data_IF_710635887457
#
_entry.id   IF_710635887457
#
_cell.length_a   1.000
_cell.length_b   1.000
_cell.length_c   1.000
_cell.angle_alpha   90.00
_cell.angle_beta   90.00
_cell.angle_gamma   90.00
#
_symmetry.space_group_name_H-M   'P 1'
#
loop_
_entity.id
_entity.type
_entity.pdbx_description
1 polymer ?
#
# COMPACT_ATOMS: atom_id res chain seq x y z
N UNK A 1 -3.60 16.44 -17.47
CA UNK A 1 -2.94 17.10 -16.58
C UNK A 1 -2.41 16.58 -15.09
N UNK A 2 -1.02 16.46 -14.74
CA UNK A 2 -0.01 16.08 -13.55
C UNK A 2 -0.74 16.66 -12.22
N UNK A 3 -0.80 15.87 -11.29
CA UNK A 3 -0.93 16.33 -9.83
C UNK A 3 0.18 17.46 -10.15
N UNK A 4 -0.01 18.45 -8.49
CA UNK A 4 1.27 19.70 -8.35
C UNK A 4 2.07 18.77 -7.81
N UNK A 5 3.31 19.26 -7.62
CA UNK A 5 4.60 18.79 -6.80
C UNK A 5 4.31 18.63 -5.29
N UNK A 6 3.13 19.38 -4.78
CA UNK A 6 3.36 18.70 -3.34
C UNK A 6 2.28 17.80 -3.43
N UNK A 7 1.51 17.61 -4.09
CA UNK A 7 0.54 16.02 -3.60
C UNK A 7 1.53 14.94 -4.03
N UNK A 8 2.06 15.15 -5.08
CA UNK A 8 3.63 14.08 -6.21
C UNK A 8 4.13 14.01 -4.46
N UNK A 9 4.88 14.66 -4.29
CA UNK A 9 5.61 14.55 -2.72
C UNK A 9 5.34 14.12 -1.64
N UNK A 10 3.75 14.32 -1.15
CA UNK A 10 3.33 13.34 -0.45
C UNK A 10 3.29 12.04 -0.57
N UNK A 11 2.45 11.96 -1.71
CA UNK A 11 2.13 10.73 -2.35
C UNK A 11 3.69 9.71 -2.03
N UNK A 12 5.05 10.59 -2.96
CA UNK A 12 5.82 9.77 -2.32
C UNK A 12 6.40 9.66 -1.14
N UNK A 13 6.29 10.26 -0.50
CA UNK A 13 6.48 10.03 1.08
C UNK A 13 5.86 9.22 1.86
N UNK A 14 4.41 9.31 1.32
CA UNK A 14 3.45 7.94 2.42
C UNK A 14 3.90 6.67 1.67
N UNK A 15 4.16 6.61 0.24
CA UNK A 15 4.79 5.00 -0.34
C UNK A 15 6.43 4.75 0.84
N UNK A 16 6.88 5.79 1.31
CA UNK A 16 8.24 5.86 1.54
C UNK A 16 7.96 4.67 3.24
N UNK A 17 6.58 4.24 3.47
CA UNK A 17 6.10 3.99 4.42
C UNK A 17 6.13 2.05 4.55
N UNK A 18 6.24 2.00 2.82
CA UNK A 18 6.40 0.92 2.72
C UNK A 18 7.90 0.04 3.04
N UNK A 19 8.81 0.85 2.91
CA UNK A 19 10.37 0.53 3.02
C UNK A 19 10.90 0.07 4.62
N UNK A 20 10.20 -0.24 5.40
CA UNK A 20 10.59 -0.88 6.57
C UNK A 20 10.43 -2.20 6.28
N UNK A 21 8.48 -2.22 6.09
CA UNK A 21 8.46 -3.98 5.65
C UNK A 21 8.76 -4.52 4.62
N UNK A 22 9.60 -3.93 3.58
CA UNK A 22 10.06 -4.23 2.50
C UNK A 22 11.50 -4.75 2.55
N UNK A 23 11.99 -4.48 3.15
CA UNK A 23 12.93 -5.03 4.23
C UNK A 23 13.12 -5.50 5.10
N UNK A 24 12.48 -6.13 6.23
CA UNK A 24 12.41 -7.32 6.69
C UNK A 24 11.59 -8.46 5.20
N UNK A 25 10.87 -8.42 4.44
CA UNK A 25 10.86 -9.20 3.94
C UNK A 25 12.10 -9.28 2.74
N UNK A 26 12.87 -8.75 2.46
CA UNK A 26 13.75 -9.05 1.56
C UNK A 26 15.02 -9.73 2.79
N UNK A 27 15.39 -9.38 4.12
CA UNK A 27 15.91 -10.45 4.46
C UNK A 27 15.87 -11.75 5.38
N UNK A 28 14.45 -11.80 5.30
CA UNK A 28 13.73 -13.61 5.38
C UNK A 28 13.23 -14.13 3.70
N UNK A 29 13.83 -13.26 2.99
CA UNK A 29 13.81 -13.91 1.73
C UNK A 29 15.30 -14.36 1.31
N UNK A 30 15.82 -13.42 1.93
CA UNK A 30 18.05 -14.06 2.08
C UNK A 30 18.06 -14.98 2.80
N UNK A 31 17.19 -15.50 3.86
CA UNK A 31 17.38 -16.43 4.55
C UNK A 31 17.63 -16.12 6.40
N UNK A 32 17.77 -14.75 5.88
CA UNK A 32 18.23 -13.66 6.77
C UNK A 32 16.77 -13.62 8.90
N UNK A 33 17.39 -13.48 9.48
CA UNK A 33 16.88 -13.08 10.44
C UNK A 33 16.18 -11.58 10.82
N UNK A 34 15.32 -11.46 10.73
CA UNK A 34 14.63 -10.40 11.00
C UNK A 34 13.40 -10.19 12.16
N UNK A 35 13.26 -9.43 12.89
CA UNK A 35 12.19 -9.55 13.97
C UNK A 35 12.32 -10.52 14.94
N UNK A 36 13.57 -11.05 15.00
CA UNK A 36 13.94 -12.13 15.89
C UNK A 36 12.81 -13.75 15.43
N UNK A 37 12.33 -13.80 13.62
CA UNK A 37 12.77 -14.75 13.17
C UNK A 37 13.44 -14.78 12.12
N UNK A 38 13.93 -16.12 11.85
CA UNK A 38 14.36 -16.51 11.00
C UNK A 38 13.57 -16.82 9.14
N UNK A 39 14.28 -16.21 8.73
CA UNK A 39 13.40 -16.40 7.19
C UNK A 39 12.63 -18.12 6.90
N UNK A 40 13.28 -18.93 7.46
CA UNK A 40 13.05 -20.26 6.87
C UNK A 40 11.72 -20.53 8.06
N UNK A 41 11.69 -20.13 9.18
CA UNK A 41 10.53 -20.11 10.18
C UNK A 41 9.26 -19.60 9.83
N UNK A 42 9.66 -18.09 9.10
CA UNK A 42 8.48 -17.66 8.49
C UNK A 42 8.25 -18.28 7.16
N UNK A 43 8.64 -18.95 6.14
CA UNK A 43 8.26 -19.48 4.80
C UNK A 43 7.77 -20.78 5.49
N UNK A 44 8.19 -21.36 6.52
CA UNK A 44 7.43 -22.92 7.05
C UNK A 44 5.91 -22.18 7.31
N UNK A 45 5.33 -20.95 8.12
CA UNK A 45 4.54 -20.69 8.84
C UNK A 45 3.14 -19.93 7.55
N UNK A 46 4.07 -19.78 6.46
CA UNK A 46 3.50 -19.19 4.94
C UNK A 46 2.80 -20.74 4.51
N UNK A 47 3.88 -21.61 4.80
CA UNK A 47 3.40 -22.74 3.78
C UNK A 47 2.27 -23.60 4.35
N UNK A 48 2.21 -23.55 5.78
CA UNK A 48 1.47 -24.12 6.42
C UNK A 48 -0.11 -23.34 7.00
N UNK A 49 -0.26 -22.05 6.62
CA UNK A 49 -1.53 -21.25 7.17
C UNK A 49 -1.82 -20.75 5.83
N UNK A 50 -1.45 -20.97 4.60
CA UNK A 50 -1.79 -20.69 3.16
C UNK A 50 -2.89 -21.18 2.18
N UNK A 51 -3.93 -20.32 2.00
CA UNK A 51 -4.74 -20.94 0.95
C UNK A 51 -3.70 -21.18 -0.59
N UNK A 52 -4.54 -22.44 -1.19
CA UNK A 52 -3.89 -22.86 -2.23
C UNK A 52 -3.10 -22.00 -3.29
N UNK A 53 -4.08 -20.80 -3.49
CA UNK A 53 -3.01 -19.57 -4.57
C UNK A 53 -2.13 -19.18 -3.62
N UNK A 54 -2.07 -18.40 -3.23
CA UNK A 54 -0.64 -18.16 -1.74
C UNK A 54 0.44 -19.04 -1.66
N UNK A 55 0.19 -20.34 -1.29
CA UNK A 55 1.22 -21.41 -1.48
C UNK A 55 1.69 -21.60 -2.86
N UNK A 56 0.96 -21.62 -3.96
CA UNK A 56 1.64 -21.85 -5.84
C UNK A 56 2.96 -20.72 -5.95
N UNK A 57 2.17 -19.59 -5.18
CA UNK A 57 2.65 -17.75 -5.22
C UNK A 57 4.03 -17.89 -4.85
N UNK A 58 3.54 -18.45 -2.88
CA UNK A 58 5.24 -18.70 -2.50
C UNK A 58 6.46 -19.96 -3.45
N UNK A 59 5.92 -21.06 -3.77
CA UNK A 59 6.52 -21.62 -4.10
C UNK A 59 7.62 -21.15 -5.69
N UNK A 60 6.49 -20.13 -6.10
CA UNK A 60 7.62 -19.50 -7.52
C UNK A 60 8.39 -18.31 -7.11
N UNK A 61 8.32 -18.27 -5.58
CA UNK A 61 8.98 -17.51 -5.03
C UNK A 61 8.37 -15.60 -4.88
N UNK A 62 7.20 -15.56 -5.15
CA UNK A 62 6.47 -14.23 -5.43
C UNK A 62 5.38 -14.26 -4.46
N UNK A 63 6.02 -13.10 -3.27
CA UNK A 63 5.03 -12.84 -2.02
C UNK A 63 3.66 -12.16 -2.51
N UNK A 64 2.54 -12.30 -1.94
CA UNK A 64 1.46 -11.96 -2.75
C UNK A 64 1.50 -10.78 -1.65
N UNK A 65 1.67 -10.20 -1.06
CA UNK A 65 1.73 -8.91 -0.46
C UNK A 65 2.60 -8.02 -0.99
N UNK A 66 3.39 -8.62 -1.40
CA UNK A 66 4.62 -7.67 -2.52
C UNK A 66 4.04 -7.27 -4.25
N UNK A 67 2.94 -8.47 -4.25
CA UNK A 67 2.24 -8.16 -5.66
C UNK A 67 1.20 -7.25 -5.05
N UNK A 68 0.62 -7.20 -3.98
CA UNK A 68 -0.57 -6.05 -3.61
C UNK A 68 0.20 -4.93 -3.24
N UNK A 69 0.74 -4.67 -2.65
CA UNK A 69 2.29 -3.77 -2.57
C UNK A 69 2.32 -2.88 -3.83
N UNK A 70 2.93 -3.79 -4.75
CA UNK A 70 2.91 -3.08 -6.26
C UNK A 70 1.68 -2.84 -6.97
N UNK A 71 0.85 -3.40 -6.81
CA UNK A 71 -0.77 -2.68 -7.69
C UNK A 71 -0.95 -1.68 -6.93
N UNK A 72 -0.69 -1.76 -5.55
CA UNK A 72 -1.06 -0.15 -4.97
C UNK A 72 -0.75 1.27 -5.14
N UNK A 73 1.44 0.68 -5.14
CA UNK A 73 1.94 1.88 -5.67
C UNK A 73 1.50 2.14 -7.05
N UNK A 74 1.36 1.04 -8.34
CA UNK A 74 1.34 1.78 -9.44
C UNK A 74 -0.27 2.23 -9.99
N UNK A 75 -1.33 1.89 -8.66
CA UNK A 75 -2.67 2.69 -8.96
C UNK A 75 -2.42 3.91 -7.86
N UNK A 76 -1.27 4.02 -7.04
CA UNK A 76 -1.14 5.81 -6.30
C UNK A 76 -0.17 6.65 -7.44
N UNK A 77 0.00 6.23 -8.07
CA UNK A 77 1.37 6.57 -8.95
C UNK A 77 0.10 6.72 -10.50
N UNK A 78 -0.52 6.08 -10.68
CA UNK A 78 -1.41 6.98 -11.69
C UNK A 78 -2.42 7.49 -11.40
N UNK A 79 -2.73 7.75 -10.13
CA UNK A 79 -3.85 8.88 -9.77
C UNK A 79 -2.64 10.12 -9.57
N UNK A 80 -1.72 10.09 -9.46
CA UNK A 80 -1.09 11.27 -9.32
C UNK A 80 -0.01 11.93 -10.67
N UNK A 81 -0.08 10.93 -11.57
CA UNK A 81 1.15 11.24 -12.92
C UNK A 81 -0.05 11.30 -14.70
N UNK A 82 0.80 11.49 -15.29
CA UNK A 82 -0.59 12.00 -16.60
C UNK A 82 -1.35 11.18 -17.24
N UNK A 83 -1.18 9.26 -16.93
CA UNK A 83 -1.12 8.71 -17.63
C UNK A 83 -2.71 7.91 -17.03
N UNK A 84 -2.78 8.11 -15.89
CA UNK A 84 -3.83 7.64 -15.05
C UNK A 84 -5.62 8.00 -15.35
N UNK A 85 -5.20 9.80 -16.48
CA UNK A 85 -6.16 9.95 -16.81
C UNK A 85 -6.17 10.07 -18.22
N UNK A 86 -4.87 9.42 -18.82
CA UNK A 86 -4.90 9.13 -20.69
C UNK A 86 -4.29 8.17 -21.12
N UNK A 87 -4.38 6.76 -21.29
CA UNK A 87 -3.88 5.99 -21.12
C UNK A 87 -2.61 5.86 -22.21
N UNK A 88 -1.31 5.50 -21.60
CA UNK A 88 -0.26 5.67 -22.17
C UNK A 88 -0.20 5.46 -23.84
N UNK A 89 0.54 5.41 -25.01
CA UNK A 89 1.05 5.47 -26.19
C UNK A 89 1.48 3.42 -26.02
N UNK A 90 2.25 3.19 -24.77
CA UNK A 90 1.92 1.74 -24.94
C UNK A 90 0.71 0.69 -24.47
N UNK A 91 -0.08 1.30 -24.52
CA UNK A 91 -1.55 0.63 -24.07
C UNK A 91 -2.30 0.56 -25.71
N UNK A 92 -1.29 -0.57 -26.37
CA UNK A 92 -1.84 -0.65 -27.92
C UNK A 92 -2.90 -0.29 -28.43
N UNK A 93 -4.52 -1.38 -27.80
CA UNK A 93 -5.93 -0.77 -28.27
C UNK A 93 -6.19 0.40 -27.20
N UNK A 94 -5.80 0.92 -26.44
CA UNK A 94 -6.20 2.13 -25.78
C UNK A 94 -5.88 3.34 -26.04
N UNK A 95 -4.64 3.65 -26.49
CA UNK A 95 -3.55 4.74 -26.77
C UNK A 95 -4.26 5.98 -26.84
N UNK A 96 -4.13 7.12 -25.98
CA UNK A 96 -4.80 8.56 -26.09
C UNK A 96 -5.99 8.41 -25.67
N UNK A 97 -6.65 7.60 -25.65
CA UNK A 97 -8.12 7.24 -24.88
C UNK A 97 -8.07 7.93 -23.33
N UNK A 98 -9.09 9.20 -23.19
CA UNK A 98 -9.25 9.12 -21.51
C UNK A 98 -9.58 7.72 -20.71
N UNK A 99 -9.12 7.59 -19.57
CA UNK A 99 -9.35 6.24 -18.40
C UNK A 99 -10.53 6.86 -18.21
N UNK A 100 -11.91 6.19 -17.92
CA UNK A 100 -13.00 6.19 -17.07
C UNK A 100 -12.23 6.68 -15.47
N UNK A 101 -12.71 7.76 -14.85
CA UNK A 101 -12.68 8.60 -13.86
C UNK A 101 -12.53 7.47 -12.35
N UNK A 102 -14.26 6.43 -12.82
CA UNK A 102 -14.52 5.58 -11.57
C UNK A 102 -13.78 4.51 -11.56
N UNK A 103 -12.88 4.11 -12.40
CA UNK A 103 -12.21 3.39 -12.26
C UNK A 103 -10.86 2.96 -11.51
N UNK A 104 -9.69 4.36 -11.65
CA UNK A 104 -9.07 3.89 -10.77
C UNK A 104 -9.56 4.56 -9.24
N UNK A 105 -10.57 5.72 -9.09
CA UNK A 105 -11.43 6.12 -8.36
C UNK A 105 -11.87 5.22 -7.07
N UNK A 106 -12.65 4.61 -7.41
CA UNK A 106 -13.41 3.25 -6.61
C UNK A 106 -12.01 2.14 -5.93
N UNK A 107 -11.17 1.70 -6.35
CA UNK A 107 -10.42 0.85 -5.42
C UNK A 107 -9.47 2.02 -4.75
N UNK A 108 -8.89 2.74 -5.54
CA UNK A 108 -8.43 3.84 -4.39
C UNK A 108 -9.41 4.11 -3.09
N UNK A 109 -10.70 5.19 -3.49
CA UNK A 109 -11.42 4.78 -2.13
C UNK A 109 -11.84 3.88 -1.31
N UNK A 110 -12.19 2.69 -2.00
CA UNK A 110 -12.38 1.46 -1.27
C UNK A 110 -11.07 0.62 -0.76
N UNK A 111 -10.38 0.29 -1.28
CA UNK A 111 -8.99 -0.06 -0.31
C UNK A 111 -8.07 1.00 0.58
N UNK A 112 -8.18 2.12 -0.18
CA UNK A 112 -6.67 2.97 0.52
C UNK A 112 -7.90 3.71 2.01
N UNK A 113 -8.89 3.74 2.06
CA UNK A 113 -9.53 4.49 3.23
C UNK A 113 -9.68 2.98 3.81
N UNK A 114 -9.76 1.78 3.75
CA UNK A 114 -9.49 0.63 4.87
C UNK A 114 -8.40 0.30 5.06
N UNK A 115 -7.40 0.56 4.28
CA UNK A 115 -5.74 0.23 4.74
C UNK A 115 -5.15 1.50 5.45
N UNK A 116 -5.72 2.43 4.79
CA UNK A 116 -5.49 3.81 5.60
C UNK A 116 -5.36 3.98 7.55
N UNK A 117 -7.12 3.34 7.12
CA UNK A 117 -7.63 3.25 8.81
C UNK A 117 -7.06 2.50 9.86
N UNK A 118 -7.08 1.38 8.66
CA UNK A 118 -6.32 0.25 9.64
C UNK A 118 -4.63 0.31 9.84
N UNK A 119 -3.50 1.08 9.03
CA UNK A 119 -2.47 1.64 8.96
C UNK A 119 -2.09 2.27 10.51
N UNK A 120 -3.22 3.47 10.10
CA UNK A 120 -3.26 4.37 11.61
C UNK A 120 -3.60 3.79 13.27
N UNK A 121 -4.79 2.85 13.16
CA UNK A 121 -4.52 2.04 14.19
C UNK A 121 -3.40 1.30 14.75
N UNK A 122 -2.51 0.08 14.04
CA UNK A 122 -1.31 -0.27 14.10
C UNK A 122 -0.53 0.98 14.27
N UNK A 123 -0.05 1.86 13.75
CA UNK A 123 0.99 3.31 14.05
C UNK A 123 0.27 3.73 15.75
N UNK A 124 -1.00 3.93 15.92
CA UNK A 124 -0.82 4.06 17.61
C UNK A 124 -0.60 3.15 18.40
N UNK A 125 -1.30 1.58 18.19
CA UNK A 125 -1.20 0.77 18.97
C UNK A 125 0.13 0.34 19.37
N UNK A 126 0.89 0.37 18.22
CA UNK A 126 2.44 0.00 18.74
C UNK A 126 3.37 0.54 19.59
N UNK A 127 3.42 2.21 19.68
CA UNK A 127 3.93 3.00 20.91
C UNK A 127 3.06 2.88 21.68
N UNK A 128 1.77 2.85 21.70
CA UNK A 128 0.73 2.90 23.09
C UNK A 128 1.10 1.73 23.76
N UNK A 129 1.52 0.80 23.58
CA UNK A 129 2.08 -0.54 24.05
C UNK A 129 3.16 -0.57 24.71
N UNK A 130 4.69 -0.03 23.52
CA UNK A 130 5.70 0.01 24.16
C UNK A 130 6.00 1.01 25.73
N UNK A 131 5.04 2.40 25.88
CA UNK A 131 5.17 3.08 26.60
C UNK A 131 4.29 2.58 27.99
N UNK A 132 3.60 1.26 27.60
CA UNK A 132 2.41 0.53 28.44
C UNK A 132 1.03 1.37 28.89
N UNK A 133 0.68 2.35 28.12
CA UNK A 133 -0.51 2.47 27.84
C UNK A 133 -1.91 1.45 27.83
N UNK A 134 -1.60 0.93 26.60
CA UNK A 134 -1.99 -0.55 26.62
C UNK A 134 -0.95 -2.07 26.77
N UNK A 135 -1.95 -3.17 27.31
CA UNK A 135 -1.22 -4.46 27.29
C UNK A 135 -0.31 -4.53 25.83
N UNK A 136 0.55 -4.97 26.52
CA UNK A 136 2.12 -5.43 25.60
C UNK A 136 1.56 -6.91 24.53
N UNK A 137 1.54 -6.59 23.38
CA UNK A 137 1.53 -8.22 22.47
C UNK A 137 2.00 -9.02 22.84
N UNK A 138 0.85 -10.24 23.03
CA UNK A 138 1.87 -11.13 23.40
C UNK A 138 2.32 -12.05 22.35
N UNK A 139 3.48 -12.58 22.15
CA UNK A 139 3.97 -13.42 21.00
C UNK A 139 2.82 -14.55 20.82
N UNK A 140 3.26 -14.80 19.54
CA UNK A 140 2.36 -15.99 18.99
C UNK A 140 3.33 -16.51 17.75
N UNK A 141 3.84 -17.94 17.55
CA UNK A 141 4.76 -18.05 16.90
C UNK A 141 4.32 -17.83 15.14
N UNK A 142 5.48 -17.50 14.20
CA UNK A 142 7.12 -17.60 14.29
C UNK A 142 7.77 -16.38 15.42
N UNK A 143 7.01 -15.29 15.99
CA UNK A 143 7.34 -15.10 16.80
C UNK A 143 7.39 -14.90 18.40
N UNK A 144 9.03 -15.01 18.73
CA UNK A 144 9.09 -14.88 20.63
C UNK A 144 9.25 -14.35 20.95
N UNK A 145 9.36 -13.15 21.11
CA UNK A 145 8.90 -11.88 21.85
C UNK A 145 8.05 -10.63 21.24
N UNK A 146 7.39 -10.17 22.43
CA UNK A 146 6.47 -8.90 22.24
C UNK A 146 7.38 -7.73 21.88
N UNK A 147 8.71 -7.87 21.86
CA UNK A 147 9.38 -6.80 20.65
C UNK A 147 8.99 -7.05 19.48
N UNK A 148 9.93 -8.37 18.95
CA UNK A 148 9.60 -8.41 17.52
C UNK A 148 7.80 -8.54 16.82
N UNK A 149 6.69 -8.94 17.72
CA UNK A 149 5.80 -8.35 17.14
C UNK A 149 5.08 -7.00 17.07
N UNK A 150 5.75 -6.11 18.28
CA UNK A 150 5.68 -4.59 18.00
C UNK A 150 6.19 -4.33 16.70
N UNK A 151 7.65 -4.83 16.76
CA UNK A 151 7.99 -3.79 15.01
C UNK A 151 7.31 -4.65 14.46
N UNK A 152 6.47 -5.68 14.58
CA UNK A 152 6.08 -6.23 13.00
C UNK A 152 4.81 -5.21 12.83
N UNK A 153 4.24 -5.26 14.18
CA UNK A 153 2.81 -4.35 14.01
C UNK A 153 3.32 -3.03 13.46
N UNK A 154 3.82 -1.85 14.07
CA UNK A 154 4.78 -0.70 13.88
C UNK A 154 4.86 -0.66 12.33
N UNK A 155 5.81 -1.70 11.84
CA UNK A 155 6.22 -1.68 10.24
C UNK A 155 5.32 -1.85 9.51
N UNK A 156 4.52 -2.95 10.10
CA UNK A 156 3.00 -3.34 9.13
C UNK A 156 1.69 -1.81 9.03
N UNK A 157 2.02 -0.98 10.25
CA UNK A 157 1.23 0.42 10.41
C UNK A 157 1.77 1.33 9.44
N UNK A 158 3.00 1.22 9.04
CA UNK A 158 3.83 1.89 8.34
C UNK A 158 3.32 1.77 6.85
N UNK A 159 3.33 0.88 6.74
CA UNK A 159 2.99 -0.04 5.16
C UNK A 159 1.56 0.17 4.66
N UNK A 160 0.85 -0.14 5.58
CA UNK A 160 -0.75 0.05 5.20
C UNK A 160 -1.53 1.64 5.38
N UNK A 161 -0.63 2.12 6.38
CA UNK A 161 -0.97 3.68 6.75
C UNK A 161 -0.36 4.26 5.56
N UNK A 162 0.68 4.30 5.36
CA UNK A 162 1.65 4.85 4.06
C UNK A 162 1.04 4.90 2.64
N UNK A 163 0.61 3.24 2.38
CA UNK A 163 0.13 2.91 1.24
C UNK A 163 -1.28 3.45 1.26
N UNK A 164 -2.15 3.46 1.43
CA UNK A 164 -3.66 3.62 2.14
C UNK A 164 -3.76 5.03 2.19
N UNK A 165 -2.26 6.24 3.01
CA UNK A 165 -2.54 7.66 2.60
C UNK A 165 -2.47 7.97 1.28
N UNK A 166 -1.41 7.22 0.97
CA UNK A 166 -1.08 7.54 -0.57
C UNK A 166 -2.27 7.65 -1.98
N UNK A 167 -3.18 6.73 -1.64
CA UNK A 167 -4.34 6.44 -2.55
C UNK A 167 -5.12 7.14 -2.27
N UNK A 168 -5.88 7.69 -0.61
CA UNK A 168 -6.73 8.62 -0.71
C UNK A 168 -6.20 9.59 -1.03
N UNK A 169 -5.12 9.94 -0.75
CA UNK A 169 -4.39 11.64 -1.17
C UNK A 169 -4.59 11.40 -2.62
N UNK A 170 -3.92 10.49 -3.31
CA UNK A 170 -3.75 10.55 -4.55
C UNK A 170 -5.53 10.72 -5.25
N UNK A 171 -6.58 9.74 -4.78
CA UNK A 171 -7.92 9.93 -5.15
C UNK A 171 -8.65 10.90 -5.19
N UNK A 172 -8.18 11.82 -3.72
CA UNK A 172 -8.61 13.54 -3.81
C UNK A 172 -8.56 14.26 -4.73
N UNK A 173 -7.03 14.31 -4.86
CA UNK A 173 -6.62 15.29 -5.63
C UNK A 173 -7.19 14.66 -7.43
N UNK A 174 -7.18 13.60 -7.85
CA UNK A 174 -7.40 13.00 -9.16
C UNK A 174 -8.92 13.31 -9.18
N UNK A 175 -9.66 12.88 -8.40
CA UNK A 175 -11.63 13.53 -8.43
C UNK A 175 -11.32 15.11 -8.64
N UNK A 176 -10.48 15.93 -7.88
CA UNK A 176 -10.91 16.97 -8.21
C UNK A 176 -10.33 17.56 -9.26
N UNK A 177 -9.05 17.63 -10.25
CA UNK A 177 -8.88 17.20 -11.46
C UNK A 177 -9.98 16.71 -12.82
N UNK A 178 -10.30 15.72 -12.31
CA UNK A 178 -11.67 15.06 -12.86
C UNK A 178 -12.91 16.26 -12.96
N UNK A 179 -13.08 16.88 -11.75
CA UNK A 179 -14.22 17.71 -11.97
C UNK A 179 -14.02 18.96 -12.16
N UNK A 180 -12.60 19.42 -12.35
CA UNK A 180 -12.05 20.84 -12.36
C UNK A 180 -12.09 20.48 -14.47
N UNK A 181 -11.66 19.53 -15.07
CA UNK A 181 -11.73 19.49 -16.52
C UNK A 181 -13.31 19.14 -16.85
N UNK A 182 -14.17 18.47 -16.33
CA UNK A 182 -15.77 18.79 -16.37
C UNK A 182 -15.84 19.79 -16.55
N UNK A 183 -15.99 20.78 -15.53
CA UNK A 183 -16.31 22.15 -15.38
C UNK A 183 -16.16 22.58 -16.73
N UNK A 184 -14.61 22.68 -17.22
CA UNK A 184 -14.23 23.65 -18.03
C UNK A 184 -14.53 23.41 -19.67
N UNK A 185 -15.10 22.30 -19.38
CA UNK A 185 -15.91 21.76 -21.10
C UNK A 185 -17.26 22.07 -20.92
N UNK A 186 -18.26 22.07 -19.83
CA UNK A 186 -19.27 22.67 -19.74
C UNK A 186 -19.60 24.11 -20.64
N UNK A 187 -20.64 23.90 -21.13
CA UNK A 187 -20.87 25.15 -22.34
C UNK A 187 -20.94 26.89 -20.80
N UNK A 188 -20.94 27.99 -21.63
CA UNK A 188 -21.29 29.31 -20.62
C UNK A 188 -22.62 28.86 -20.45
N UNK A 189 -23.41 29.24 -19.46
CA UNK A 189 -24.65 29.70 -19.61
C UNK A 189 -24.96 30.88 -20.78
N UNK A 190 -26.15 30.72 -21.42
CA UNK A 190 -26.85 31.88 -21.94
C UNK A 190 -27.15 33.18 -21.62
#
# INVERSE_FOLDING_TARGET
MAASIRVRAAVCLLLCGLAPWAGVKTVWTLGGDALGVAGEDWLRGVETEGDAVYRALAAAGVDVTVLAALLGVFLALGLVHRWGMVFPRWTLFLAGRRVPALLPLVPAWGVGLCLAVYGVVLLAMAPLSLVGVIARFTPMEPFTSSAGVTWMVLFGGLAFGGLGGALVVGAWSYGRRVSAAKRAAAPLPA
#
